data_IF_872495854858
#
_entry.id   IF_872495854858
#
_cell.length_a   1.000
_cell.length_b   1.000
_cell.length_c   1.000
_cell.angle_alpha   90.00
_cell.angle_beta   90.00
_cell.angle_gamma   90.00
#
_symmetry.space_group_name_H-M   'P 1'
#
loop_
_entity.id
_entity.type
_entity.pdbx_description
1 polymer ?
#
# COMPACT_ATOMS: atom_id res chain seq x y z
N UNK A 1 -9.03 -19.75 5.51
CA UNK A 1 -9.38 -19.92 3.70
C UNK A 1 -10.32 -18.60 3.24
N UNK A 2 -9.75 -18.09 2.19
CA UNK A 2 -11.39 -16.87 1.58
C UNK A 2 -11.96 -17.80 0.68
N UNK A 3 -13.49 -17.41 1.67
CA UNK A 3 -14.62 -18.42 0.92
C UNK A 3 -15.46 -17.03 0.25
N UNK A 4 -16.13 -17.21 -1.07
CA UNK A 4 -16.81 -16.50 -1.81
C UNK A 4 -18.12 -16.18 -0.82
N UNK A 5 -18.85 -15.27 -1.14
CA UNK A 5 -20.26 -14.08 -0.54
C UNK A 5 -20.78 -15.46 0.18
N UNK A 6 -21.16 -16.12 1.44
CA UNK A 6 -22.21 -16.68 1.46
C UNK A 6 -23.14 -15.12 2.06
N UNK A 7 -24.33 -15.43 1.60
CA UNK A 7 -25.73 -14.45 1.29
C UNK A 7 -25.96 -14.51 3.05
N UNK A 8 -26.12 -15.31 3.78
CA UNK A 8 -26.00 -15.24 5.13
C UNK A 8 -24.98 -15.67 6.17
N UNK A 9 -25.30 -14.41 7.25
CA UNK A 9 -23.89 -14.35 8.62
C UNK A 9 -23.09 -14.06 8.49
N UNK A 10 -22.33 -12.53 8.35
CA UNK A 10 -21.81 -11.91 9.01
C UNK A 10 -21.56 -9.94 8.42
N UNK A 11 -22.39 -9.29 9.31
CA UNK A 11 -21.98 -8.16 9.53
C UNK A 11 -20.47 -7.60 8.30
N UNK A 12 -21.24 -6.99 7.27
CA UNK A 12 -20.07 -6.34 6.13
C UNK A 12 -18.55 -6.26 6.67
N UNK A 13 -17.97 -7.27 6.62
CA UNK A 13 -16.81 -7.41 7.21
C UNK A 13 -15.67 -6.03 6.51
N UNK A 14 -15.47 -5.69 6.82
CA UNK A 14 -14.50 -4.24 6.63
C UNK A 14 -12.74 -4.97 5.92
N UNK A 15 -12.26 -4.85 4.81
CA UNK A 15 -11.15 -4.99 4.55
C UNK A 15 -10.08 -4.89 6.06
N UNK A 16 -10.00 -3.38 6.87
CA UNK A 16 -9.56 -3.31 7.60
C UNK A 16 -9.31 -4.36 8.51
N UNK A 17 -10.89 -4.93 9.49
CA UNK A 17 -11.08 -6.00 10.33
C UNK A 17 -10.13 -7.25 9.84
N UNK A 18 -10.38 -7.57 8.76
CA UNK A 18 -9.67 -8.96 8.45
C UNK A 18 -8.02 -8.52 8.50
N UNK A 19 -7.41 -7.23 8.11
CA UNK A 19 -6.18 -7.04 8.38
C UNK A 19 -6.02 -7.16 10.31
N UNK A 20 -6.77 -6.53 10.63
CA UNK A 20 -6.68 -6.61 12.19
C UNK A 20 -7.09 -7.79 13.15
N UNK A 21 -7.32 -8.88 12.42
CA UNK A 21 -7.42 -9.94 13.17
C UNK A 21 -6.05 -10.96 12.42
N UNK A 22 -5.73 -10.90 11.76
CA UNK A 22 -4.54 -10.90 11.03
C UNK A 22 -3.66 -11.04 11.74
N UNK A 23 -3.57 -9.41 11.99
CA UNK A 23 -2.30 -8.97 13.06
C UNK A 23 -2.29 -9.29 14.23
N UNK A 24 -3.55 -9.57 15.03
CA UNK A 24 -4.23 -9.67 16.29
C UNK A 24 -3.00 -10.71 17.23
N UNK A 25 -2.00 -11.61 16.69
CA UNK A 25 -1.31 -12.47 17.74
C UNK A 25 0.17 -11.95 17.69
N UNK A 26 0.43 -10.92 16.88
CA UNK A 26 1.86 -9.69 16.71
C UNK A 26 1.27 -8.61 17.51
N UNK A 27 0.39 -8.54 18.76
CA UNK A 27 -0.30 -7.08 19.15
C UNK A 27 1.15 -6.72 20.37
N UNK A 28 1.13 -5.51 20.23
CA UNK A 28 1.97 -5.08 21.01
C UNK A 28 3.91 -5.10 20.98
N UNK A 29 4.18 -6.01 20.17
CA UNK A 29 5.64 -6.64 19.77
C UNK A 29 6.22 -5.98 18.66
N UNK A 30 5.77 -4.74 18.55
CA UNK A 30 6.79 -3.58 18.03
C UNK A 30 7.42 -4.26 16.47
N UNK A 31 6.29 -4.96 15.87
CA UNK A 31 6.86 -5.44 14.45
C UNK A 31 5.72 -4.54 13.15
N UNK A 32 6.98 -4.83 12.49
CA UNK A 32 6.52 -4.38 11.09
C UNK A 32 5.12 -4.37 10.09
N UNK A 33 4.41 -4.32 9.91
CA UNK A 33 2.78 -4.79 8.99
C UNK A 33 3.68 -4.02 7.99
N UNK A 34 3.69 -5.34 6.28
CA UNK A 34 3.32 -4.60 5.16
C UNK A 34 2.72 -5.35 4.32
N UNK A 35 1.99 -4.23 3.85
CA UNK A 35 0.07 -4.92 3.35
C UNK A 35 0.19 -4.44 1.74
N UNK A 36 -0.41 -5.23 0.54
CA UNK A 36 -0.90 -4.45 -0.96
C UNK A 36 -1.59 -3.54 -0.07
N UNK A 37 -1.37 -3.17 -2.04
CA UNK A 37 -2.47 -1.35 -1.92
C UNK A 37 -4.10 -1.93 -1.46
N UNK A 38 -4.53 -3.30 -1.88
CA UNK A 38 -5.92 -3.87 -1.75
C UNK A 38 -6.43 -3.47 -0.16
N UNK A 39 -5.49 -3.48 1.04
CA UNK A 39 -5.47 -3.42 2.18
C UNK A 39 -5.48 -2.10 2.68
N UNK A 40 -4.36 -1.23 1.85
CA UNK A 40 -3.88 -0.08 2.64
C UNK A 40 -5.34 0.88 2.56
N UNK A 41 -5.34 1.80 3.52
CA UNK A 41 -5.87 3.01 4.05
C UNK A 41 -5.48 3.53 5.46
N UNK A 42 -6.29 5.19 4.94
CA UNK A 42 -5.59 5.70 6.26
C UNK A 42 -6.17 5.75 7.53
N UNK A 43 -7.62 5.02 7.66
CA UNK A 43 -7.95 4.37 8.88
C UNK A 43 -7.47 2.88 9.19
N UNK A 44 -7.15 2.35 8.85
CA UNK A 44 -5.82 0.91 8.75
C UNK A 44 -4.55 1.36 9.51
N UNK A 45 -3.81 2.22 9.14
CA UNK A 45 -2.54 2.97 9.62
C UNK A 45 -3.25 3.33 11.11
N UNK A 46 -4.28 4.12 11.25
CA UNK A 46 -4.49 4.70 12.37
C UNK A 46 -4.64 3.85 14.04
N UNK A 47 -5.20 2.62 12.78
CA UNK A 47 -6.03 1.38 13.99
C UNK A 47 -4.60 0.67 14.19
N UNK A 48 -3.31 0.47 13.44
CA UNK A 48 -2.03 -0.28 13.70
C UNK A 48 -1.50 0.57 14.32
N UNK A 49 -1.67 1.55 14.65
CA UNK A 49 -0.51 2.39 15.13
C UNK A 49 -0.99 2.97 16.38
N UNK A 50 -2.41 2.81 16.66
CA UNK A 50 -2.93 2.59 17.94
C UNK A 50 -3.02 1.23 18.96
N UNK A 51 -2.02 0.06 18.11
CA UNK A 51 -1.99 -0.90 18.65
C UNK A 51 -0.10 -1.21 18.54
N UNK A 52 0.76 -0.44 18.62
CA UNK A 52 1.76 -0.38 18.89
C UNK A 52 2.27 -1.08 17.29
N UNK A 53 2.24 -1.11 16.52
CA UNK A 53 2.34 -2.01 15.14
C UNK A 53 3.30 -1.18 14.67
N UNK A 54 4.42 -0.67 13.42
CA UNK A 54 4.90 0.05 12.45
C UNK A 54 4.33 -0.66 11.08
N UNK A 55 3.49 0.45 10.23
CA UNK A 55 3.00 0.09 9.48
C UNK A 55 4.09 0.61 7.90
N UNK A 56 4.56 -0.22 6.92
CA UNK A 56 5.01 -0.21 6.23
C UNK A 56 4.19 -0.06 4.75
N UNK A 57 4.52 0.66 3.97
CA UNK A 57 3.59 0.14 2.93
C UNK A 57 4.12 0.98 0.93
N UNK A 58 3.84 0.35 0.44
CA UNK A 58 4.54 1.06 -1.35
C UNK A 58 2.80 1.63 -1.79
N UNK A 59 3.33 2.96 -2.07
CA UNK A 59 2.30 3.70 -2.75
C UNK A 59 2.40 3.69 -4.19
N UNK A 60 1.33 2.87 -4.67
CA UNK A 60 1.33 2.48 -5.89
C UNK A 60 0.71 3.72 -6.90
N UNK A 61 -0.08 4.18 -6.31
CA UNK A 61 -1.31 4.95 -7.36
C UNK A 61 -1.57 6.25 -6.58
N UNK A 62 -1.35 7.58 -7.23
CA UNK A 62 -1.27 8.73 -7.18
C UNK A 62 -2.93 9.81 -6.82
N UNK A 63 -3.85 8.68 -7.01
CA UNK A 63 -4.74 9.12 -7.01
C UNK A 63 -5.30 9.09 -5.44
N UNK A 64 -4.72 8.57 -4.32
CA UNK A 64 -5.16 8.99 -3.00
C UNK A 64 -5.23 10.10 -2.73
N UNK A 65 -6.87 10.92 -2.34
CA UNK A 65 -6.68 12.20 -2.02
C UNK A 65 -5.57 13.17 -0.87
N UNK A 66 -5.23 11.89 0.60
CA UNK A 66 -4.54 12.12 1.04
C UNK A 66 -2.64 12.64 1.21
N UNK A 67 -2.33 12.64 0.20
CA UNK A 67 -0.83 12.29 -0.57
C UNK A 67 -0.62 13.97 -1.40
N UNK A 68 0.24 14.69 -0.57
CA UNK A 68 0.44 15.68 -1.17
C UNK A 68 0.75 15.08 -2.92
N UNK A 69 0.45 16.75 -3.69
CA UNK A 69 1.20 16.43 -4.92
C UNK A 69 2.27 16.50 -5.13
N UNK A 70 2.35 14.97 -5.43
CA UNK A 70 4.15 15.04 -5.86
C UNK A 70 4.50 13.94 -7.20
N UNK A 71 5.15 15.20 -7.72
CA UNK A 71 5.28 15.21 -8.95
C UNK A 71 6.48 14.14 -8.93
N UNK A 72 6.23 12.77 -9.04
CA UNK A 72 6.96 11.59 -9.25
C UNK A 72 7.85 12.25 -10.65
N UNK A 73 9.19 11.65 -10.88
CA UNK A 73 10.20 11.96 -11.65
C UNK A 73 8.89 11.02 -12.47
N UNK A 74 9.14 11.41 -13.89
CA UNK A 74 8.40 10.47 -15.18
C UNK A 74 9.00 9.45 -15.54
N UNK A 75 8.81 8.62 -15.70
CA UNK A 75 9.58 7.41 -16.66
C UNK A 75 9.51 7.57 -17.47
N UNK A 76 9.87 8.62 -18.34
CA UNK A 76 9.99 8.99 -19.69
C UNK A 76 11.29 7.78 -20.12
N UNK A 77 11.04 6.95 -20.44
CA UNK A 77 12.26 6.00 -21.29
C UNK A 77 12.68 6.96 -22.19
N UNK A 78 14.10 7.18 -21.74
CA UNK A 78 14.97 7.94 -22.73
C UNK A 78 15.15 7.35 -23.69
N UNK A 79 15.03 7.50 -24.83
CA UNK A 79 15.29 6.83 -26.48
C UNK A 79 16.29 6.48 -26.18
N UNK A 80 16.75 4.79 -26.61
CA UNK A 80 18.32 4.60 -27.00
C UNK A 80 18.66 5.55 -27.96
N UNK A 81 17.81 6.52 -28.82
CA UNK A 81 18.42 7.09 -30.09
C UNK A 81 18.98 8.49 -29.47
N UNK A 82 18.13 8.92 -28.24
CA UNK A 82 19.03 9.82 -27.94
C UNK A 82 20.30 9.27 -26.84
N UNK A 83 20.22 8.97 -26.50
CA UNK A 83 21.45 8.29 -26.05
C UNK A 83 22.70 8.10 -26.60
N UNK A 84 22.75 7.25 -27.80
CA UNK A 84 23.69 7.72 -28.53
C UNK A 84 23.99 8.20 -29.75
N UNK A 85 23.25 9.63 -29.52
CA UNK A 85 23.24 11.07 -30.42
C UNK A 85 24.29 11.47 -29.06
N UNK A 86 24.19 11.83 -27.67
CA UNK A 86 24.95 12.08 -27.02
C UNK A 86 26.61 11.60 -27.30
N UNK A 87 26.77 10.42 -27.24
CA UNK A 87 27.90 9.67 -27.34
C UNK A 87 28.30 9.71 -28.95
N UNK A 88 28.04 10.33 -29.89
CA UNK A 88 28.55 10.94 -31.33
C UNK A 88 28.93 12.36 -31.65
N UNK A 89 28.84 13.03 -30.09
CA UNK A 89 29.01 14.64 -30.56
C UNK A 89 30.19 14.89 -29.73
N UNK A 90 31.30 14.15 -29.81
CA UNK A 90 32.43 13.81 -28.85
C UNK A 90 33.77 13.89 -29.65
#
# INVERSE_FOLDING_TARGET
>A
MYVDKQQETTANMKVTDVVMRLASPWSGKGRNIMTDNFFSSVGLVEKLMAQKYIYCWHIARNNKCNIPPIKWPSQSKVSLDDLISDLTDN
#
